data_IF_935434020668
#
_entry.id   IF_935434020668
#
_cell.length_a   1.000
_cell.length_b   1.000
_cell.length_c   1.000
_cell.angle_alpha   90.00
_cell.angle_beta   90.00
_cell.angle_gamma   90.00
#
_symmetry.space_group_name_H-M   'P 1'
#
loop_
_entity.id
_entity.type
_entity.pdbx_description
1 polymer ?
#
# COMPACT_ATOMS: atom_id res chain seq x y z
N UNK A 1 0.21 0.89 10.95
CA UNK A 1 0.27 -0.63 11.94
C UNK A 1 0.82 -0.84 12.49
N UNK A 2 1.77 0.40 13.13
CA UNK A 2 2.27 0.00 14.87
C UNK A 2 1.06 0.68 15.61
N UNK A 3 0.31 0.97 15.25
CA UNK A 3 -1.00 1.81 16.12
C UNK A 3 -1.93 2.15 15.54
N UNK A 4 -2.54 3.42 16.08
CA UNK A 4 -3.30 4.27 15.76
C UNK A 4 -2.57 5.18 14.26
N UNK A 5 -3.65 5.72 13.56
CA UNK A 5 -3.39 7.29 12.95
C UNK A 5 -4.16 7.75 12.73
N UNK A 6 -4.22 8.88 13.10
CA UNK A 6 -5.09 10.45 13.26
C UNK A 6 -5.43 10.09 11.31
N UNK A 7 -6.53 10.35 10.95
CA UNK A 7 -7.31 10.30 9.91
C UNK A 7 -8.44 11.61 9.87
N UNK A 8 -8.16 12.73 8.69
CA UNK A 8 -8.89 13.66 8.49
C UNK A 8 -9.39 12.98 6.89
N UNK A 9 -10.77 12.84 6.68
CA UNK A 9 -11.35 12.45 5.97
C UNK A 9 -12.10 14.12 5.01
N UNK A 10 -11.86 14.62 3.98
CA UNK A 10 -11.93 15.52 2.98
C UNK A 10 -13.48 14.72 2.25
N UNK A 11 -14.56 15.14 2.10
CA UNK A 11 -15.34 14.60 1.07
C UNK A 11 -16.18 15.33 0.98
N UNK A 12 -16.78 15.72 0.13
CA UNK A 12 -17.77 17.02 -0.58
C UNK A 12 -18.22 18.25 0.56
N UNK A 13 -16.75 18.52 0.77
CA UNK A 13 -16.51 19.91 1.34
C UNK A 13 -16.80 19.81 2.65
N UNK A 14 -16.91 18.97 3.14
CA UNK A 14 -16.92 18.35 4.86
C UNK A 14 -15.63 17.91 4.80
N UNK A 15 -15.15 17.81 6.08
CA UNK A 15 -14.27 17.65 7.22
C UNK A 15 -14.60 16.30 8.53
N UNK A 16 -14.00 15.04 8.02
CA UNK A 16 -14.45 13.92 9.36
C UNK A 16 -12.88 13.63 9.74
N UNK A 17 -12.77 13.54 11.26
CA UNK A 17 -12.05 13.75 12.09
C UNK A 17 -12.10 12.52 12.84
N UNK A 18 -11.65 11.03 12.29
CA UNK A 18 -11.35 10.16 13.27
C UNK A 18 -10.09 9.48 13.33
N UNK A 19 -10.13 8.18 14.51
CA UNK A 19 -8.64 7.32 14.84
C UNK A 19 -8.96 6.34 13.66
N UNK A 20 -8.31 5.66 13.12
CA UNK A 20 -8.00 4.91 12.28
C UNK A 20 -7.26 3.88 12.67
N UNK A 21 -7.74 2.43 12.98
CA UNK A 21 -6.74 1.40 13.32
C UNK A 21 -6.74 0.03 12.26
N UNK A 22 -5.57 -0.44 12.33
CA UNK A 22 -5.43 -1.09 11.09
C UNK A 22 -6.19 -2.56 11.25
N UNK A 23 -7.01 -2.87 12.19
CA UNK A 23 -8.03 -3.82 12.22
C UNK A 23 -9.30 -3.29 11.10
N UNK A 24 -9.71 -2.24 11.01
CA UNK A 24 -10.56 -2.00 10.21
C UNK A 24 -9.90 -2.15 8.61
N UNK A 25 -8.63 -2.12 8.26
CA UNK A 25 -8.22 -3.17 6.91
C UNK A 25 -7.76 -4.77 7.29
N UNK A 26 -8.34 -4.94 7.91
CA UNK A 26 -7.93 -6.22 8.23
C UNK A 26 -6.75 -6.55 8.43
N UNK A 27 -5.72 -5.86 8.63
CA UNK A 27 -4.38 -5.73 8.84
C UNK A 27 -3.96 -6.15 10.10
N UNK A 28 -2.97 -6.51 10.86
CA UNK A 28 -2.07 -6.85 12.09
C UNK A 28 -1.94 -6.00 12.36
N UNK A 29 -1.46 -6.02 13.40
CA UNK A 29 -0.49 -4.41 13.91
C UNK A 29 0.87 -5.43 13.77
N UNK A 30 1.92 -4.42 13.88
CA UNK A 30 3.64 -5.22 13.72
C UNK A 30 4.29 -4.05 14.78
N UNK A 31 5.87 -4.36 14.77
CA UNK A 31 6.77 -3.73 15.48
C UNK A 31 7.21 -2.46 14.27
N UNK A 32 7.84 -1.26 14.51
CA UNK A 32 8.26 -0.28 13.80
C UNK A 32 9.44 -1.16 13.28
N UNK A 33 10.39 -2.28 13.52
CA UNK A 33 11.18 -2.52 13.19
C UNK A 33 11.50 -3.28 11.99
N UNK A 34 9.91 -4.27 12.21
CA UNK A 34 9.31 -5.10 10.53
C UNK A 34 8.87 -4.27 9.60
N UNK A 35 8.82 -3.06 10.14
CA UNK A 35 8.94 -1.72 8.76
C UNK A 35 9.63 -1.24 8.06
N UNK A 36 11.05 -1.39 9.26
CA UNK A 36 12.10 -0.41 8.53
C UNK A 36 12.65 -1.08 6.76
N UNK A 37 13.25 0.14 6.10
CA UNK A 37 13.23 -0.09 5.09
C UNK A 37 15.46 -0.42 5.16
N UNK A 38 15.96 -0.76 4.00
CA UNK A 38 17.09 -1.01 4.34
C UNK A 38 18.21 -0.58 4.27
N UNK A 39 19.52 -0.84 4.50
CA UNK A 39 20.73 0.79 4.59
C UNK A 39 21.28 1.30 3.74
N UNK A 40 21.10 0.60 1.87
CA UNK A 40 20.83 0.98 0.81
C UNK A 40 19.74 0.85 -0.22
N UNK A 41 20.01 1.87 -1.12
CA UNK A 41 18.92 2.19 -2.60
C UNK A 41 18.74 0.73 -2.85
N UNK A 42 19.74 -0.33 -3.28
CA UNK A 42 19.81 -1.83 -4.35
C UNK A 42 18.89 -2.56 -3.01
N UNK A 43 19.55 -2.77 -1.72
CA UNK A 43 18.74 -3.46 -1.06
C UNK A 43 16.74 -3.02 -0.51
N UNK A 44 16.75 -1.70 -0.53
CA UNK A 44 15.57 -1.35 -0.62
C UNK A 44 14.70 -1.78 -1.91
N UNK A 45 15.36 -1.41 -3.11
CA UNK A 45 14.80 -1.79 -4.82
C UNK A 45 14.68 -3.54 -4.46
N UNK A 46 15.29 -3.84 -3.72
CA UNK A 46 14.77 -5.51 -4.05
C UNK A 46 13.81 -5.94 -3.28
N UNK A 47 13.85 -5.13 -1.61
CA UNK A 47 12.60 -5.44 -0.98
C UNK A 47 11.21 -4.89 -1.71
N UNK A 48 11.23 -3.91 -2.75
CA UNK A 48 9.87 -3.70 -3.47
C UNK A 48 9.97 -4.47 -4.31
N UNK A 49 10.83 -5.28 -5.31
CA UNK A 49 10.68 -6.15 -6.12
C UNK A 49 9.66 -7.95 -5.64
N UNK A 50 10.47 -8.09 -4.17
CA UNK A 50 9.76 -8.96 -3.47
C UNK A 50 8.79 -8.91 -2.77
N UNK A 51 7.64 -7.07 -2.68
CA UNK A 51 6.79 -6.78 -2.14
C UNK A 51 5.77 -7.12 -3.43
N UNK A 52 6.17 -7.08 -4.76
CA UNK A 52 5.29 -6.32 -6.03
C UNK A 52 5.22 -8.56 -6.30
N UNK A 53 6.38 -9.26 -6.32
CA UNK A 53 6.37 -10.81 -6.34
C UNK A 53 5.63 -11.09 -5.48
N UNK A 54 4.86 -10.90 -4.32
CA UNK A 54 3.75 -11.34 -3.53
C UNK A 54 4.46 -11.96 -2.15
N UNK A 55 5.34 -11.41 -1.80
CA UNK A 55 5.86 -11.49 -0.55
C UNK A 55 5.34 -11.56 0.83
N UNK A 56 4.82 -12.07 1.31
CA UNK A 56 3.93 -12.21 2.78
C UNK A 56 4.40 -11.34 3.98
N UNK A 57 4.07 -10.30 4.60
CA UNK A 57 4.24 -9.71 6.12
C UNK A 57 4.14 -8.11 5.73
N UNK A 58 4.64 -7.72 7.78
CA UNK A 58 4.20 -6.58 7.39
C UNK A 58 4.67 -5.39 6.55
N UNK A 59 5.84 -5.48 5.74
CA UNK A 59 5.98 -4.53 4.81
C UNK A 59 4.67 -4.61 3.67
N UNK A 60 4.78 -6.01 3.17
CA UNK A 60 3.62 -5.64 2.01
C UNK A 60 2.56 -5.21 2.89
N UNK A 61 2.07 -5.41 4.16
CA UNK A 61 0.87 -5.14 4.62
C UNK A 61 0.95 -3.33 4.63
N UNK A 62 2.07 -2.72 4.88
CA UNK A 62 1.72 -1.24 4.91
C UNK A 62 1.75 -0.64 3.70
N UNK A 63 1.78 -1.32 3.00
CA UNK A 63 2.15 -1.19 1.04
C UNK A 63 0.97 -1.14 0.96
N UNK A 64 -0.08 -2.20 0.68
CA UNK A 64 -1.34 -2.68 0.54
C UNK A 64 -2.57 -1.39 1.31
N UNK A 65 -2.11 -1.50 2.56
CA UNK A 65 -2.66 0.21 3.33
C UNK A 65 -2.78 1.27 2.50
N UNK A 66 -2.00 1.81 1.92
CA UNK A 66 -1.75 3.09 1.52
C UNK A 66 -2.04 2.93 0.12
N UNK A 67 -1.45 1.74 -0.26
CA UNK A 67 -2.72 1.97 -1.89
C UNK A 67 -3.71 2.34 -1.55
N UNK A 68 -4.55 0.94 -0.92
CA UNK A 68 -5.62 1.14 -0.40
C UNK A 68 -6.71 2.43 -0.04
N UNK A 69 -6.05 3.62 0.87
CA UNK A 69 -6.05 4.44 0.92
C UNK A 69 -6.57 5.42 -0.37
N UNK A 70 -5.71 4.99 -1.11
CA UNK A 70 -5.48 5.76 -2.90
C UNK A 70 -7.09 5.41 -3.63
N UNK A 71 -7.22 4.08 -3.37
CA UNK A 71 -8.64 3.68 -4.10
C UNK A 71 -9.81 3.90 -3.15
N UNK A 72 -9.56 4.09 -2.11
CA UNK A 72 -11.08 4.72 -1.22
C UNK A 72 -11.25 6.46 -1.20
N UNK A 73 -9.95 7.14 -1.43
CA UNK A 73 -9.62 8.25 -2.10
C UNK A 73 -10.39 8.64 -3.48
N UNK A 74 -9.94 7.96 -4.73
CA UNK A 74 -10.45 7.88 -5.81
C UNK A 74 -11.96 7.36 -5.79
N UNK A 75 -12.36 6.95 -4.91
CA UNK A 75 -13.83 6.23 -5.32
C UNK A 75 -13.71 4.85 -5.85
N UNK A 76 -12.71 4.08 -6.10
CA UNK A 76 -12.72 3.16 -6.95
C UNK A 76 -12.74 1.76 -5.81
N UNK A 77 -11.96 2.35 -4.36
CA UNK A 77 -12.68 1.52 -3.30
C UNK A 77 -13.70 2.01 -2.08
N UNK A 78 -15.00 1.59 -1.47
CA UNK A 78 -15.65 1.85 -0.69
C UNK A 78 -15.92 2.03 0.58
N UNK A 79 -14.30 0.98 0.93
CA UNK A 79 -13.96 1.00 2.49
C UNK A 79 -12.28 0.63 2.10
N UNK A 80 -11.39 0.79 3.61
CA UNK A 80 -9.98 0.08 3.57
C UNK A 80 -9.86 -0.92 3.35
N UNK A 81 -10.84 -2.06 3.92
CA UNK A 81 -10.71 -3.53 4.15
C UNK A 81 -11.15 -3.73 2.21
N UNK A 82 -11.87 -3.01 1.91
CA UNK A 82 -12.28 -3.70 -0.05
C UNK A 82 -10.95 -3.16 -0.73
N UNK A 83 -10.47 -2.02 -0.34
CA UNK A 83 -9.06 -1.77 -0.86
C UNK A 83 -8.07 -2.40 -0.75
N UNK A 84 -7.44 -2.96 0.54
CA UNK A 84 -6.60 -3.93 0.80
C UNK A 84 -7.07 -5.02 0.01
N UNK A 85 -7.54 -5.54 0.34
CA UNK A 85 -8.42 -6.82 -0.72
C UNK A 85 -8.42 -6.71 -2.15
N UNK A 86 -8.68 -5.84 -2.80
CA UNK A 86 -8.44 -5.28 -4.45
C UNK A 86 -6.85 -5.13 -4.30
N UNK A 87 -6.04 -4.56 -3.65
CA UNK A 87 -4.13 -4.52 -3.63
C UNK A 87 -4.00 -5.46 -3.51
N UNK A 88 -4.09 -6.94 -2.96
CA UNK A 88 -3.62 -7.63 -2.48
C UNK A 88 -3.62 -8.94 -3.64
N UNK A 89 -4.86 -8.83 -4.15
CA UNK A 89 -5.02 -9.43 -5.65
C UNK A 89 -4.52 -9.12 -6.80
N UNK A 90 -4.22 -7.40 -7.01
CA UNK A 90 -3.56 -6.67 -7.68
C UNK A 90 -1.88 -7.24 -7.76
N UNK A 91 -1.52 -7.68 -6.85
CA UNK A 91 0.21 -7.80 -6.33
C UNK A 91 -0.39 -10.01 -6.44
N UNK A 92 -1.10 -10.39 -6.45
CA UNK A 92 -1.15 -11.80 -6.24
C UNK A 92 -0.96 -12.17 -7.89
N UNK A 93 -2.13 -11.75 -8.63
CA UNK A 93 -2.10 -11.75 -9.78
C UNK A 93 -0.61 -10.99 -10.52
N UNK A 94 0.01 -10.55 -9.91
CA UNK A 94 1.13 -9.82 -10.56
C UNK A 94 0.53 -8.57 -11.59
N UNK A 95 -0.35 -7.82 -11.55
CA UNK A 95 -0.82 -7.20 -12.29
C UNK A 95 0.21 -5.41 -11.85
N UNK A 96 -0.43 -5.32 -10.69
CA UNK A 96 1.03 -4.41 -9.68
C UNK A 96 2.46 -4.63 -10.33
N UNK A 97 3.08 -5.93 -10.15
CA UNK A 97 4.29 -5.55 -10.67
C UNK A 97 4.57 -5.65 -13.01
N UNK A 98 3.56 -6.06 -13.57
CA UNK A 98 3.21 -5.60 -14.64
C UNK A 98 2.82 -3.94 -14.94
N UNK A 99 2.25 -3.13 -14.37
CA UNK A 99 2.29 -2.15 -13.90
C UNK A 99 3.37 -1.32 -14.26
N UNK A 100 4.13 -1.40 -13.03
CA UNK A 100 5.58 -0.95 -12.79
C UNK A 100 6.85 -1.55 -14.20
N UNK A 101 6.40 -2.63 -14.56
CA UNK A 101 7.33 -2.83 -16.16
C UNK A 101 6.91 -2.30 -17.03
N UNK A 102 5.28 -1.81 -17.24
CA UNK A 102 5.26 -0.85 -18.08
C UNK A 102 6.26 0.65 -18.34
N UNK A 103 5.97 0.81 -16.35
CA UNK A 103 6.11 2.79 -16.26
C UNK A 103 7.94 2.66 -16.32
N UNK A 104 8.67 1.51 -16.32
CA UNK A 104 10.22 1.12 -16.72
C UNK A 104 10.39 1.16 -17.80
N UNK A 105 9.68 0.45 -19.10
CA UNK A 105 9.89 0.65 -20.27
C UNK A 105 9.53 2.16 -21.06
N UNK A 106 8.29 2.97 -20.11
CA UNK A 106 8.27 3.70 -20.72
C UNK A 106 9.17 5.08 -20.33
N UNK A 107 9.36 4.94 -19.33
CA UNK A 107 10.80 5.94 -18.72
C UNK A 107 12.14 5.90 -19.98
N UNK A 108 12.65 4.44 -20.11
CA UNK A 108 13.07 3.95 -21.58
C UNK A 108 13.08 4.57 -22.42
N UNK A 109 12.31 4.98 -23.13
CA UNK A 109 11.60 5.64 -23.99
C UNK A 109 11.58 6.91 -24.35
N UNK A 110 11.63 7.88 -23.34
CA UNK A 110 11.60 8.76 -23.24
C UNK A 110 12.65 9.38 -22.68
N UNK A 111 14.13 9.25 -22.39
CA UNK A 111 15.23 9.37 -21.60
C UNK A 111 15.98 9.36 -22.90
#
# INVERSE_FOLDING_TARGET
LTGMSHMVEVRDGLLRRHEFYPSEADLPLCTLDQLQGAATVAANAAMIERILAGEAGPRTDIVLLNAAAALVVSGVATSFREGVARCAIAIESGAARQTVEKLRAFGRTIG
#
